data_IF_285814724379
#
_entry.id   IF_285814724379
#
_cell.length_a   1.000
_cell.length_b   1.000
_cell.length_c   1.000
_cell.angle_alpha   90.00
_cell.angle_beta   90.00
_cell.angle_gamma   90.00
#
_symmetry.space_group_name_H-M   'P 1'
#
loop_
_entity.id
_entity.type
_entity.pdbx_description
1 polymer ?
#
# COMPACT_ATOMS: atom_id res chain seq x y z
N UNK A 1 -3.07 -7.43 -17.69
CA UNK A 1 -4.19 -9.20 -18.02
C UNK A 1 -4.69 -9.61 -16.06
N UNK A 2 -5.24 -9.97 -16.21
CA UNK A 2 -5.46 -10.92 -14.66
C UNK A 2 -4.64 -11.32 -14.01
N UNK A 3 -3.93 -12.03 -14.22
CA UNK A 3 -2.67 -12.86 -13.62
C UNK A 3 -2.21 -11.80 -12.96
N UNK A 4 -1.82 -10.74 -13.52
CA UNK A 4 -0.76 -9.68 -12.84
C UNK A 4 -1.32 -8.47 -12.09
N UNK A 5 -2.47 -8.24 -12.14
CA UNK A 5 -3.59 -7.58 -11.77
C UNK A 5 -4.26 -8.12 -10.18
N UNK A 6 -4.52 -9.37 -10.48
CA UNK A 6 -5.37 -9.97 -9.16
C UNK A 6 -4.65 -11.40 -8.63
N UNK A 7 -3.19 -11.31 -9.11
CA UNK A 7 -2.64 -12.69 -8.93
C UNK A 7 -3.67 -13.77 -8.90
N UNK A 8 -4.37 -14.09 -10.29
CA UNK A 8 -5.27 -14.95 -10.86
C UNK A 8 -4.46 -16.45 -11.46
N UNK A 9 -4.67 -17.35 -10.55
CA UNK A 9 -3.97 -19.02 -11.45
C UNK A 9 -3.89 -18.54 -13.05
N UNK A 10 -3.02 -19.46 -13.58
CA UNK A 10 -3.10 -19.93 -15.31
C UNK A 10 -3.17 -21.22 -14.83
N UNK A 11 -3.68 -22.07 -16.05
CA UNK A 11 -4.31 -23.09 -16.93
C UNK A 11 -2.75 -24.04 -16.81
N UNK A 12 -2.37 -25.22 -16.98
CA UNK A 12 -1.59 -26.18 -16.89
C UNK A 12 -0.54 -25.84 -18.41
N UNK A 13 0.55 -26.11 -19.03
CA UNK A 13 1.31 -25.68 -19.80
C UNK A 13 1.42 -26.87 -20.86
N UNK A 14 1.94 -28.08 -19.83
CA UNK A 14 2.58 -29.28 -20.72
C UNK A 14 1.10 -29.80 -21.16
N UNK A 15 -0.21 -29.87 -20.50
CA UNK A 15 -0.64 -30.69 -21.49
C UNK A 15 -2.30 -30.67 -22.36
N UNK A 16 -1.63 -29.76 -23.76
CA UNK A 16 -2.46 -29.84 -24.66
C UNK A 16 -3.86 -28.42 -24.25
N UNK A 17 -3.11 -27.46 -23.71
CA UNK A 17 -4.44 -27.38 -23.21
C UNK A 17 -4.46 -25.59 -23.85
N UNK A 18 -4.07 -25.69 -25.17
CA UNK A 18 -4.25 -24.46 -26.06
C UNK A 18 -4.05 -22.54 -26.05
N UNK A 19 -3.97 -21.52 -26.00
CA UNK A 19 -3.57 -20.61 -26.27
C UNK A 19 -4.29 -19.66 -24.54
N UNK A 20 -5.03 -21.02 -24.00
CA UNK A 20 -5.60 -20.32 -22.70
C UNK A 20 -4.89 -20.24 -21.92
N UNK A 21 -4.00 -20.27 -21.43
CA UNK A 21 -2.68 -20.36 -20.40
C UNK A 21 -3.04 -19.17 -19.49
N UNK A 22 -3.38 -18.21 -19.56
CA UNK A 22 -3.77 -16.71 -19.30
C UNK A 22 -4.65 -16.06 -19.12
N UNK A 23 -5.94 -16.81 -19.38
CA UNK A 23 -7.24 -16.39 -19.53
C UNK A 23 -7.49 -16.18 -18.11
N UNK A 24 -8.87 -15.79 -18.25
CA UNK A 24 -9.47 -15.44 -16.78
C UNK A 24 -10.64 -16.13 -16.15
N UNK A 25 -10.67 -17.45 -17.47
CA UNK A 25 -11.74 -18.58 -16.94
C UNK A 25 -13.40 -18.36 -16.91
N UNK A 26 -13.74 -19.08 -16.21
CA UNK A 26 -15.19 -18.99 -16.42
C UNK A 26 -15.95 -17.17 -15.39
N UNK A 27 -16.92 -16.87 -15.96
CA UNK A 27 -16.80 -15.29 -15.44
C UNK A 27 -18.04 -14.96 -15.20
N UNK A 28 -19.04 -16.04 -15.12
CA UNK A 28 -20.38 -16.44 -14.45
C UNK A 28 -20.91 -17.55 -14.58
N UNK A 29 -22.25 -17.81 -14.14
CA UNK A 29 -23.15 -18.92 -14.68
C UNK A 29 -23.77 -18.52 -15.69
N UNK A 30 -24.73 -19.92 -16.19
CA UNK A 30 -24.98 -19.72 -17.23
C UNK A 30 -26.55 -19.42 -17.02
N UNK A 31 -27.65 -20.45 -16.65
CA UNK A 31 -29.11 -20.24 -16.68
C UNK A 31 -29.48 -18.73 -16.11
N UNK A 32 -28.79 -18.96 -14.45
CA UNK A 32 -29.58 -18.07 -13.31
C UNK A 32 -28.04 -17.21 -12.53
N UNK A 33 -27.44 -16.46 -12.55
CA UNK A 33 -27.99 -15.11 -12.80
C UNK A 33 -27.79 -14.38 -14.67
N UNK A 34 -27.53 -15.25 -15.35
CA UNK A 34 -27.03 -15.30 -16.56
C UNK A 34 -26.21 -13.63 -17.19
N UNK A 35 -25.28 -12.94 -16.24
CA UNK A 35 -25.08 -11.90 -15.88
C UNK A 35 -23.83 -11.98 -15.47
N UNK A 36 -22.14 -11.52 -15.62
CA UNK A 36 -21.51 -11.21 -14.87
C UNK A 36 -20.86 -9.98 -13.87
N UNK A 37 -21.29 -10.49 -12.39
CA UNK A 37 -21.63 -9.92 -11.71
C UNK A 37 -20.48 -7.98 -11.42
N UNK A 38 -20.79 -7.38 -11.13
CA UNK A 38 -20.35 -6.31 -11.34
C UNK A 38 -19.08 -6.34 -9.82
N UNK A 39 -18.05 -6.18 -10.33
CA UNK A 39 -16.65 -5.80 -8.94
C UNK A 39 -16.04 -7.21 -9.19
N UNK A 40 -16.54 -8.03 -10.12
CA UNK A 40 -15.93 -9.25 -10.75
C UNK A 40 -14.47 -8.90 -11.41
N UNK A 41 -13.61 -10.37 -10.32
CA UNK A 41 -12.06 -9.51 -11.27
C UNK A 41 -11.68 -10.13 -12.76
N UNK A 42 -11.20 -8.75 -13.43
CA UNK A 42 -10.89 -9.10 -14.74
C UNK A 42 -9.52 -8.29 -15.30
N UNK A 43 -9.17 -8.10 -16.58
CA UNK A 43 -8.01 -7.31 -17.52
C UNK A 43 -8.17 -6.09 -17.22
N UNK A 44 -7.06 -5.82 -16.93
CA UNK A 44 -7.68 -3.36 -17.21
C UNK A 44 -6.30 -2.89 -16.60
N UNK A 45 -6.69 -1.36 -16.19
CA UNK A 45 -5.69 -0.27 -16.24
C UNK A 45 -5.39 -0.97 -14.34
N UNK A 46 -3.79 -1.01 -14.30
CA UNK A 46 -2.72 -1.38 -12.79
C UNK A 46 -2.16 -0.05 -12.83
N UNK A 47 -1.96 0.33 -10.91
CA UNK A 47 -1.22 1.24 -11.25
C UNK A 47 -2.19 2.86 -11.54
N UNK A 48 -0.87 4.05 -11.23
CA UNK A 48 -1.45 5.10 -11.46
C UNK A 48 -2.64 5.05 -10.39
N UNK A 49 -2.71 4.54 -8.93
CA UNK A 49 -4.04 4.55 -8.16
C UNK A 49 -2.94 5.67 -6.77
N UNK A 50 -3.64 6.35 -5.97
CA UNK A 50 -3.03 7.17 -5.20
C UNK A 50 -3.77 6.26 -3.63
N UNK A 51 -2.57 5.41 -3.05
CA UNK A 51 -2.14 4.61 -2.13
C UNK A 51 -1.55 5.45 -0.95
N UNK A 52 -2.43 4.64 0.26
CA UNK A 52 -1.63 5.22 1.38
C UNK A 52 -0.90 4.27 2.36
N UNK A 53 0.47 3.71 2.25
CA UNK A 53 0.66 2.89 3.72
C UNK A 53 0.74 3.45 4.71
N UNK A 54 0.21 2.73 5.30
CA UNK A 54 -0.33 2.93 7.00
C UNK A 54 1.21 2.31 7.83
N UNK A 55 1.26 3.08 9.19
CA UNK A 55 1.92 2.85 10.28
C UNK A 55 3.61 2.30 9.60
N UNK A 56 4.43 3.60 8.84
CA UNK A 56 5.23 3.32 8.90
C UNK A 56 5.99 4.13 9.99
N UNK A 57 7.17 3.09 10.21
CA UNK A 57 8.32 4.08 11.42
C UNK A 57 8.89 5.44 10.71
N UNK A 58 8.98 6.40 11.46
CA UNK A 58 10.17 7.67 11.37
C UNK A 58 11.55 7.06 12.55
N UNK A 59 12.40 6.70 10.93
CA UNK A 59 13.83 6.38 12.04
C UNK A 59 15.00 7.45 12.49
N UNK A 60 14.93 8.68 11.22
CA UNK A 60 15.54 9.47 11.68
C UNK A 60 15.49 10.91 10.92
N UNK A 61 15.41 12.22 11.58
CA UNK A 61 15.07 13.40 10.89
C UNK A 61 16.47 14.34 10.99
N UNK A 62 16.33 14.42 10.14
CA UNK A 62 17.92 15.47 10.07
C UNK A 62 17.55 17.01 9.56
N UNK A 63 17.37 17.86 10.49
CA UNK A 63 16.59 19.48 9.44
C UNK A 63 17.52 20.22 9.41
N UNK A 64 18.99 20.05 9.41
CA UNK A 64 20.13 20.41 8.27
C UNK A 64 19.70 20.09 6.90
N UNK A 65 19.73 19.01 6.59
CA UNK A 65 19.47 18.46 5.29
C UNK A 65 18.28 18.47 4.90
N UNK A 66 16.80 18.84 5.81
CA UNK A 66 15.71 18.59 5.67
C UNK A 66 14.79 16.80 5.04
N UNK A 67 15.74 16.36 5.81
CA UNK A 67 15.63 15.03 5.34
C UNK A 67 14.67 14.05 6.33
N UNK A 68 13.46 13.58 6.43
CA UNK A 68 13.55 12.66 6.76
C UNK A 68 13.34 10.91 6.47
N UNK A 69 13.49 10.24 7.46
CA UNK A 69 14.09 8.67 6.83
C UNK A 69 13.15 7.90 7.64
N UNK A 70 12.51 7.15 6.57
CA UNK A 70 11.35 6.41 6.89
C UNK A 70 11.75 4.89 6.34
N UNK A 71 11.19 3.78 7.72
CA UNK A 71 11.81 2.62 7.44
C UNK A 71 9.82 1.97 6.73
N UNK A 72 10.27 1.81 5.53
CA UNK A 72 9.55 0.63 4.44
C UNK A 72 9.62 0.94 3.10
N UNK A 73 8.47 0.29 2.59
CA UNK A 73 8.09 1.05 1.25
C UNK A 73 7.39 1.99 1.08
N UNK A 74 7.78 3.28 0.32
CA UNK A 74 6.77 4.53 -0.11
C UNK A 74 6.33 3.93 -1.37
N UNK A 75 4.80 4.71 -0.88
CA UNK A 75 4.40 4.17 -2.73
C UNK A 75 4.29 5.37 -3.62
N UNK A 76 4.97 5.13 -4.86
CA UNK A 76 5.02 6.07 -5.60
C UNK A 76 6.76 5.32 -6.95
N UNK A 77 6.76 6.28 -7.95
CA UNK A 77 8.54 5.91 -8.38
C UNK A 77 9.37 6.89 -7.18
N UNK A 78 10.29 6.43 -7.40
CA UNK A 78 11.34 7.42 -6.97
C UNK A 78 11.14 8.88 -7.47
N UNK A 79 11.20 10.27 -6.92
CA UNK A 79 11.32 11.40 -7.24
C UNK A 79 10.05 11.67 -6.97
N UNK A 80 9.16 10.79 -6.95
CA UNK A 80 7.83 11.40 -6.95
C UNK A 80 7.50 12.17 -5.75
N UNK A 81 6.08 13.25 -5.83
CA UNK A 81 5.42 13.62 -4.63
C UNK A 81 4.84 12.54 -3.55
N UNK A 82 4.93 12.86 -2.35
CA UNK A 82 4.24 12.29 -1.56
C UNK A 82 3.71 12.77 -0.57
N UNK A 83 2.35 12.66 0.11
CA UNK A 83 2.01 13.40 1.51
C UNK A 83 1.74 12.71 2.86
N UNK A 84 2.71 13.45 3.77
CA UNK A 84 2.89 12.63 4.63
C UNK A 84 1.54 13.45 5.82
N UNK A 85 0.98 12.45 6.63
CA UNK A 85 -0.13 12.46 7.25
C UNK A 85 0.30 11.85 8.50
N UNK A 86 -0.21 12.32 9.82
CA UNK A 86 0.10 11.55 11.68
C UNK A 86 -0.67 10.59 11.11
N UNK A 87 -0.06 9.35 11.38
CA UNK A 87 -1.24 8.33 11.42
C UNK A 87 -2.52 7.99 12.71
N UNK A 88 -3.80 7.61 11.71
CA UNK A 88 -4.66 7.43 12.75
C UNK A 88 -4.43 6.37 14.01
N UNK A 89 -3.93 5.32 13.03
CA UNK A 89 -3.57 4.24 14.10
C UNK A 89 -2.60 4.17 15.00
N UNK A 90 -2.77 4.04 16.41
CA UNK A 90 -2.07 4.18 17.43
C UNK A 90 -1.08 2.86 18.10
N UNK A 91 0.06 2.77 17.50
CA UNK A 91 0.87 1.74 17.91
C UNK A 91 1.49 2.12 19.30
N UNK A 92 0.69 1.82 20.52
CA UNK A 92 1.66 2.01 22.02
C UNK A 92 2.40 0.88 22.02
N UNK A 93 3.54 1.66 21.60
CA UNK A 93 4.83 1.04 22.23
C UNK A 93 4.93 0.35 23.82
N UNK A 94 4.98 -0.87 24.13
CA UNK A 94 4.89 -1.03 25.70
C UNK A 94 6.46 -1.54 25.61
N UNK A 95 7.01 -0.62 26.05
CA UNK A 95 8.52 0.15 26.47
C UNK A 95 8.67 1.24 26.73
N UNK A 96 9.98 1.87 27.63
CA UNK A 96 10.10 2.94 28.08
C UNK A 96 11.01 3.76 27.21
N UNK A 97 10.47 5.26 27.34
CA UNK A 97 10.33 6.65 26.24
C UNK A 97 11.24 6.84 25.82
N UNK A 98 11.72 7.59 24.51
CA UNK A 98 12.42 8.54 24.22
C UNK A 98 13.22 8.15 22.55
N UNK A 99 12.97 9.38 21.60
CA UNK A 99 13.74 10.34 21.51
C UNK A 99 12.89 11.52 21.64
N UNK A 100 13.41 12.84 22.38
CA UNK A 100 13.50 14.03 22.34
C UNK A 100 13.86 14.63 21.16
N UNK A 101 12.76 15.63 21.00
CA UNK A 101 13.26 17.02 20.40
C UNK A 101 11.44 17.34 20.36
N UNK A 102 10.81 18.36 21.14
CA UNK A 102 9.38 19.28 21.48
C UNK A 102 10.20 20.33 21.86
N UNK A 103 10.40 21.31 20.56
CA UNK A 103 11.02 22.75 20.80
C UNK A 103 10.00 23.64 21.30
N UNK A 104 9.26 23.29 22.36
CA UNK A 104 7.95 24.12 22.48
C UNK A 104 8.43 25.14 23.48
N UNK A 105 8.59 26.18 23.52
CA UNK A 105 8.77 27.25 24.57
C UNK A 105 8.37 27.81 25.21
N UNK A 106 6.84 27.43 25.41
CA UNK A 106 5.79 27.54 26.25
C UNK A 106 5.93 26.71 27.38
N UNK A 107 6.52 25.28 26.94
CA UNK A 107 6.72 24.39 28.47
C UNK A 107 8.01 24.51 29.33
N UNK A 108 8.51 25.15 28.73
CA UNK A 108 10.10 25.88 29.63
C UNK A 108 9.95 26.48 30.81
N UNK A 109 8.88 27.42 31.01
CA UNK A 109 8.81 28.59 32.22
C UNK A 109 7.38 28.19 33.25
N UNK A 110 7.35 26.84 33.18
CA UNK A 110 6.51 26.06 34.38
C UNK A 110 7.62 24.82 35.05
N UNK A 111 8.85 25.42 35.41
CA UNK A 111 9.26 24.79 36.56
C UNK A 111 10.43 26.17 36.88
N UNK A 112 10.70 26.42 37.81
CA UNK A 112 11.58 27.44 38.13
C UNK A 112 12.77 27.65 37.56
#
# INVERSE_FOLDING_TARGET
GVVKRWNAGRTPTSHGGGPVHRHAGSMGSSTDPSRIFPGKIGAGHMGVEQVTVQNLDVVKVDPELNMIVVRGAIPGPKGGIVYLKNSVKKFVRKGPATPTISTNPQKRSARG
#
